data_IF_359092570217
#
_entry.id   IF_359092570217
#
_cell.length_a   1.000
_cell.length_b   1.000
_cell.length_c   1.000
_cell.angle_alpha   90.00
_cell.angle_beta   90.00
_cell.angle_gamma   90.00
#
_symmetry.space_group_name_H-M   'P 1'
#
loop_
_entity.id
_entity.type
_entity.pdbx_description
1 polymer ?
#
# COMPACT_ATOMS: atom_id res chain seq x y z
N UNK A 1 17.04 21.32 -14.66
CA UNK A 1 16.67 22.17 -15.61
C UNK A 1 17.25 21.30 -16.70
N UNK A 2 16.93 21.55 -18.17
CA UNK A 2 17.66 21.42 -19.11
C UNK A 2 18.72 22.67 -19.79
N UNK A 3 19.45 21.99 -20.75
CA UNK A 3 20.24 23.32 -21.76
C UNK A 3 19.33 24.77 -22.05
N UNK A 4 18.00 24.62 -22.11
CA UNK A 4 16.84 25.84 -22.17
C UNK A 4 16.80 26.49 -21.28
N UNK A 5 17.04 25.92 -19.86
CA UNK A 5 16.62 26.62 -18.59
C UNK A 5 14.94 25.94 -18.41
N UNK A 6 14.23 25.17 -19.01
CA UNK A 6 13.22 24.38 -18.62
C UNK A 6 13.17 23.74 -17.32
N UNK A 7 12.61 23.36 -16.54
CA UNK A 7 12.14 22.33 -15.85
C UNK A 7 12.06 20.90 -16.09
N UNK A 8 12.98 20.23 -15.83
CA UNK A 8 12.61 18.18 -16.12
C UNK A 8 12.30 17.45 -15.27
N UNK A 9 11.45 17.04 -15.52
CA UNK A 9 10.89 15.85 -14.94
C UNK A 9 11.10 14.48 -15.32
N UNK A 10 10.64 13.43 -14.10
CA UNK A 10 11.02 11.88 -14.68
C UNK A 10 9.61 11.61 -13.93
N UNK A 11 8.79 10.34 -14.92
CA UNK A 11 7.71 9.95 -14.24
C UNK A 11 7.96 8.46 -13.83
N UNK A 12 7.48 8.48 -12.70
CA UNK A 12 7.50 7.08 -12.25
C UNK A 12 6.00 5.99 -12.08
N UNK A 13 5.64 4.67 -12.57
CA UNK A 13 4.14 4.29 -12.82
C UNK A 13 3.29 5.02 -13.76
N UNK A 14 3.91 5.34 -14.80
CA UNK A 14 3.79 6.36 -15.47
C UNK A 14 2.51 6.36 -16.51
N UNK A 15 2.14 4.77 -16.67
CA UNK A 15 1.04 4.53 -17.34
C UNK A 15 1.08 5.14 -18.65
N UNK A 16 -0.31 5.68 -19.03
CA UNK A 16 -0.39 6.23 -20.61
C UNK A 16 0.43 7.68 -21.05
N UNK A 17 1.38 7.97 -19.99
CA UNK A 17 2.01 9.19 -19.99
C UNK A 17 1.51 10.45 -19.29
N UNK A 18 0.24 10.58 -18.82
CA UNK A 18 -0.46 11.73 -18.43
C UNK A 18 0.23 12.61 -17.70
N UNK A 19 1.25 12.77 -16.84
CA UNK A 19 2.17 13.25 -16.07
C UNK A 19 3.47 14.39 -17.18
N UNK A 20 4.12 13.01 -18.22
CA UNK A 20 4.75 14.11 -19.02
C UNK A 20 4.09 14.71 -19.89
N UNK A 21 2.73 14.53 -20.32
CA UNK A 21 1.84 15.08 -21.39
C UNK A 21 1.46 16.99 -20.39
N UNK A 22 1.19 16.19 -19.21
CA UNK A 22 0.63 17.49 -18.72
C UNK A 22 2.06 19.02 -18.45
N UNK A 23 3.15 17.75 -18.41
CA UNK A 23 4.47 18.44 -18.19
C UNK A 23 4.61 19.39 -19.22
N UNK A 24 4.47 18.79 -20.40
CA UNK A 24 4.66 19.32 -21.49
C UNK A 24 3.62 20.83 -22.14
N UNK A 25 2.81 20.32 -21.77
CA UNK A 25 1.45 21.57 -22.14
C UNK A 25 2.07 22.73 -20.94
N UNK A 26 3.21 22.49 -19.89
CA UNK A 26 3.23 23.15 -18.70
C UNK A 26 4.97 23.91 -18.95
N UNK A 27 5.25 23.32 -19.95
CA UNK A 27 6.53 24.03 -20.66
C UNK A 27 7.92 22.87 -19.47
N UNK A 28 7.64 21.98 -19.48
CA UNK A 28 8.20 21.29 -18.02
C UNK A 28 8.65 20.12 -19.37
N UNK A 29 10.07 19.82 -19.19
CA UNK A 29 10.54 18.59 -20.32
C UNK A 29 10.67 17.35 -19.37
N UNK A 30 9.77 16.17 -20.11
CA UNK A 30 10.31 15.14 -19.36
C UNK A 30 11.22 13.84 -20.05
N UNK A 31 11.85 13.69 -18.89
CA UNK A 31 12.93 12.75 -19.25
C UNK A 31 13.29 11.28 -19.14
N UNK A 32 12.64 10.90 -18.32
CA UNK A 32 12.52 9.78 -18.12
C UNK A 32 10.85 9.23 -17.55
N UNK A 33 10.78 7.89 -18.31
CA UNK A 33 9.86 6.99 -17.78
C UNK A 33 9.67 5.40 -16.86
N UNK A 34 9.53 5.46 -15.82
CA UNK A 34 8.96 3.92 -15.52
C UNK A 34 7.70 3.26 -15.73
N UNK A 35 7.90 2.41 -16.29
CA UNK A 35 6.07 1.61 -16.17
C UNK A 35 6.36 0.22 -16.40
N UNK A 36 5.51 -0.69 -16.01
CA UNK A 36 6.01 -2.05 -16.29
C UNK A 36 4.92 -3.17 -17.54
N UNK A 37 3.49 -1.96 -17.53
CA UNK A 37 2.54 -2.76 -18.72
C UNK A 37 3.19 -2.20 -19.75
N UNK A 38 3.18 -3.16 -21.05
CA UNK A 38 3.28 -2.96 -22.08
C UNK A 38 2.05 -2.29 -23.05
N UNK A 39 1.10 -2.08 -22.64
CA UNK A 39 0.69 -1.52 -23.52
C UNK A 39 0.17 0.19 -23.85
N UNK A 40 0.60 0.49 -22.39
CA UNK A 40 0.96 1.95 -22.00
C UNK A 40 2.67 2.39 -22.87
N UNK A 41 3.11 1.63 -22.19
CA UNK A 41 4.96 1.78 -22.42
C UNK A 41 4.55 2.33 -24.16
N UNK A 42 3.85 1.29 -25.17
CA UNK A 42 3.41 1.37 -26.60
C UNK A 42 2.95 3.01 -26.79
N UNK A 43 2.36 2.87 -26.00
CA UNK A 43 1.28 4.46 -26.19
C UNK A 43 2.65 5.65 -26.11
N UNK A 44 3.43 5.55 -24.88
CA UNK A 44 4.07 6.61 -24.64
C UNK A 44 5.62 6.64 -25.18
N UNK A 45 6.28 4.78 -26.08
CA UNK A 45 6.89 4.90 -26.56
C UNK A 45 6.69 5.88 -28.23
N UNK A 46 5.73 6.15 -28.88
CA UNK A 46 4.94 6.60 -29.90
C UNK A 46 4.65 7.81 -30.02
N UNK A 47 4.57 8.25 -28.71
CA UNK A 47 3.76 9.64 -28.40
C UNK A 47 5.04 10.96 -27.86
N UNK A 48 5.73 10.21 -27.20
CA UNK A 48 7.17 10.40 -26.59
C UNK A 48 8.86 9.83 -26.44
N UNK A 49 8.95 9.86 -28.14
CA UNK A 49 9.74 8.92 -28.36
C UNK A 49 11.03 9.70 -27.99
N UNK A 50 11.27 10.42 -27.33
CA UNK A 50 12.62 11.53 -26.51
C UNK A 50 12.60 11.01 -24.95
N UNK A 51 11.42 10.08 -24.42
CA UNK A 51 11.65 9.86 -23.11
C UNK A 51 12.13 8.62 -22.85
N UNK A 52 13.09 8.50 -22.04
CA UNK A 52 13.66 7.03 -21.67
C UNK A 52 12.90 6.27 -20.76
N UNK A 53 12.79 4.55 -21.47
CA UNK A 53 11.76 4.00 -20.73
C UNK A 53 12.37 3.25 -20.00
N UNK A 54 12.32 2.89 -18.35
CA UNK A 54 13.36 2.04 -17.61
C UNK A 54 12.39 0.80 -16.95
N UNK A 55 11.19 0.53 -17.63
CA UNK A 55 10.55 -0.40 -17.08
C UNK A 55 9.93 -0.83 -15.80
N UNK A 56 10.42 -1.75 -15.13
CA UNK A 56 10.14 -1.84 -13.58
C UNK A 56 10.62 -0.61 -12.15
N UNK A 57 9.89 -0.01 -12.02
CA UNK A 57 10.46 1.36 -11.13
C UNK A 57 11.69 0.37 -9.70
N UNK A 58 11.38 -1.11 -9.74
CA UNK A 58 12.33 -1.80 -8.82
C UNK A 58 13.77 -2.00 -9.38
N UNK A 59 13.90 -1.97 -10.63
CA UNK A 59 14.90 -2.38 -11.33
C UNK A 59 15.94 -0.64 -11.29
N UNK A 60 15.43 0.54 -11.30
CA UNK A 60 15.59 1.58 -11.20
C UNK A 60 16.76 1.85 -9.81
N UNK A 61 18.16 2.11 -10.23
CA UNK A 61 18.75 2.41 -9.37
C UNK A 61 19.19 3.97 -9.41
N UNK A 62 18.76 5.23 -8.25
CA UNK A 62 18.53 6.33 -8.16
C UNK A 62 19.75 6.85 -8.61
N UNK A 63 20.91 6.59 -8.11
CA UNK A 63 22.27 7.16 -8.62
C UNK A 63 22.86 6.80 -10.44
N UNK A 64 22.06 6.16 -10.82
CA UNK A 64 22.28 5.73 -12.37
C UNK A 64 21.01 6.33 -13.24
N UNK A 65 19.95 7.11 -13.09
CA UNK A 65 19.37 8.41 -13.74
C UNK A 65 19.49 9.48 -13.96
N UNK A 66 19.02 10.02 -14.85
CA UNK A 66 19.29 11.08 -15.41
C UNK A 66 18.84 11.94 -14.48
N UNK A 67 19.52 13.13 -13.61
CA UNK A 67 18.77 14.18 -13.01
C UNK A 67 17.38 15.15 -13.54
N UNK A 68 16.75 14.78 -12.73
CA UNK A 68 15.34 16.03 -13.27
C UNK A 68 14.89 16.92 -12.06
N UNK A 69 14.83 17.95 -11.81
CA UNK A 69 13.64 18.62 -11.13
C UNK A 69 12.61 18.42 -10.17
N UNK A 70 11.99 17.55 -11.38
CA UNK A 70 10.57 17.16 -10.62
C UNK A 70 10.58 15.37 -10.57
N UNK A 71 9.82 14.70 -9.74
CA UNK A 71 9.52 13.25 -10.18
C UNK A 71 8.21 13.41 -9.79
N UNK A 72 7.49 12.86 -10.31
CA UNK A 72 6.22 12.52 -10.87
C UNK A 72 5.77 11.08 -10.30
N UNK A 73 4.58 10.60 -9.50
CA UNK A 73 4.36 8.98 -9.57
C UNK A 73 2.72 8.79 -9.25
N UNK A 74 2.25 7.80 -9.63
CA UNK A 74 1.22 7.50 -9.93
C UNK A 74 0.62 6.22 -9.24
N UNK A 75 1.10 5.85 -7.63
CA UNK A 75 1.23 4.55 -7.78
C UNK A 75 0.05 3.82 -6.67
N UNK A 76 -0.08 2.94 -7.22
CA UNK A 76 -1.59 1.84 -6.82
C UNK A 76 -2.04 2.05 -4.84
N UNK A 77 -2.86 2.62 -4.96
CA UNK A 77 -3.56 2.63 -3.69
C UNK A 77 -4.42 1.82 -3.15
N UNK A 78 -4.49 2.34 -1.58
CA UNK A 78 -6.00 1.94 -1.07
C UNK A 78 -6.88 3.05 -0.60
N UNK A 79 -7.93 3.12 -0.54
CA UNK A 79 -8.67 3.70 -0.21
C UNK A 79 -8.80 4.69 1.43
N UNK A 80 -8.77 5.41 1.73
CA UNK A 80 -9.10 6.22 3.11
C UNK A 80 -9.69 5.43 3.84
N UNK A 81 -9.47 4.86 5.35
CA UNK A 81 -10.01 4.49 6.63
C UNK A 81 -9.78 2.50 6.30
N UNK A 82 -8.69 2.70 5.22
CA UNK A 82 -7.96 1.53 4.99
C UNK A 82 -6.99 1.20 6.44
N UNK A 83 -7.54 0.24 7.16
CA UNK A 83 -6.44 0.05 8.41
C UNK A 83 -5.11 -0.72 7.89
N UNK A 84 -3.44 -0.04 8.35
CA UNK A 84 -2.79 -0.16 8.44
C UNK A 84 -2.07 -0.86 9.90
N UNK A 85 -1.25 -1.76 10.12
CA UNK A 85 -0.80 -2.47 11.12
C UNK A 85 0.30 -1.54 11.51
N UNK A 86 0.37 -0.99 12.34
CA UNK A 86 2.05 -0.10 12.81
C UNK A 86 2.34 -1.07 13.58
N UNK A 87 3.49 -0.28 14.46
CA UNK A 87 4.19 -1.07 15.70
C UNK A 87 3.23 -0.57 17.09
N UNK A 88 2.62 0.53 17.04
CA UNK A 88 1.07 1.10 17.39
C UNK A 88 0.20 0.40 17.69
N UNK A 89 -0.08 -0.62 16.61
CA UNK A 89 -1.69 -1.02 16.77
C UNK A 89 -2.23 -0.69 14.83
N UNK A 90 -3.34 -1.37 14.66
CA UNK A 90 -3.68 -0.07 13.20
C UNK A 90 -4.06 1.12 13.42
N UNK A 91 -3.64 1.92 12.15
CA UNK A 91 -3.65 3.34 11.78
C UNK A 91 -4.61 3.15 10.72
N UNK A 92 -5.62 3.67 10.26
CA UNK A 92 -6.02 4.34 9.28
C UNK A 92 -4.83 5.27 7.85
N UNK A 93 -4.67 4.59 6.95
CA UNK A 93 -3.96 4.81 5.80
C UNK A 93 -3.31 6.07 5.41
N UNK A 94 -4.48 7.01 5.52
CA UNK A 94 -4.31 8.91 5.38
C UNK A 94 -3.75 9.44 6.86
N UNK A 95 -3.47 8.58 7.54
CA UNK A 95 -2.53 8.98 9.21
C UNK A 95 -1.15 8.43 9.31
N UNK A 96 -0.90 7.66 8.26
CA UNK A 96 0.39 7.66 7.98
C UNK A 96 1.06 8.05 7.66
N UNK A 97 2.26 8.46 8.81
CA UNK A 97 3.31 9.07 8.20
C UNK A 97 4.73 8.69 8.16
N UNK A 98 5.58 9.65 7.49
CA UNK A 98 7.33 9.47 7.39
C UNK A 98 7.77 9.01 9.09
N UNK A 99 8.71 8.13 8.82
CA UNK A 99 9.18 7.64 10.06
C UNK A 99 8.58 6.35 11.05
N UNK A 100 6.84 6.82 10.65
CA UNK A 100 6.18 5.11 11.43
C UNK A 100 6.69 3.84 10.88
N UNK A 101 6.58 2.93 11.78
CA UNK A 101 6.57 1.63 11.55
C UNK A 101 5.65 0.70 11.35
N UNK A 102 5.60 0.17 10.24
CA UNK A 102 4.19 -0.43 9.32
C UNK A 102 4.57 -2.03 9.04
N UNK A 103 4.02 -3.04 9.21
CA UNK A 103 4.06 -4.81 9.09
C UNK A 103 4.42 -4.73 7.64
N UNK A 104 5.27 -5.67 6.72
CA UNK A 104 5.36 -6.05 5.67
C UNK A 104 4.97 -7.54 5.78
N UNK A 105 4.80 -7.58 4.22
CA UNK A 105 4.28 -9.11 3.75
C UNK A 105 5.34 -10.24 4.03
N UNK A 106 6.27 -9.64 4.13
CA UNK A 106 7.62 -10.27 4.95
C UNK A 106 7.54 -10.82 6.11
N UNK A 107 6.75 -10.48 7.19
CA UNK A 107 6.49 -10.29 8.66
C UNK A 107 7.22 -9.54 9.68
N UNK A 108 7.57 -8.39 8.53
CA UNK A 108 9.10 -7.62 9.39
C UNK A 108 8.70 -6.56 9.42
N UNK A 109 8.66 -5.17 10.50
CA UNK A 109 8.82 -4.13 10.65
C UNK A 109 9.99 -3.33 9.61
N UNK A 110 9.30 -2.23 9.03
CA UNK A 110 9.52 -1.24 8.37
C UNK A 110 9.19 0.24 8.39
N UNK A 111 10.10 0.94 8.21
CA UNK A 111 10.08 2.57 8.61
C UNK A 111 9.24 2.60 7.17
N UNK A 112 8.12 4.07 7.22
CA UNK A 112 7.90 4.12 6.40
C UNK A 112 9.07 5.64 5.73
N UNK A 113 9.23 5.48 4.30
CA UNK A 113 10.26 6.78 3.79
C UNK A 113 9.38 7.84 3.00
N UNK A 114 7.84 7.36 2.43
CA UNK A 114 7.16 8.58 1.73
C UNK A 114 5.74 8.24 2.37
N UNK A 115 4.53 9.18 1.99
CA UNK A 115 3.67 9.16 2.61
C UNK A 115 2.69 10.03 0.87
N UNK A 116 1.52 9.69 0.24
CA UNK A 116 1.05 10.44 -0.99
C UNK A 116 -0.39 9.81 -0.89
N UNK A 117 -1.58 10.47 -1.40
CA UNK A 117 -2.83 10.42 -1.58
C UNK A 117 -3.00 11.19 -3.01
N UNK A 118 -4.11 9.86 -3.92
CA UNK A 118 -4.44 10.21 -4.98
C UNK A 118 -6.07 10.14 -5.06
N UNK A 119 -6.84 10.37 -5.49
CA UNK A 119 -8.55 10.31 -6.30
C UNK A 119 -7.83 9.14 -7.90
N UNK A 120 -8.38 8.10 -7.88
CA UNK A 120 -8.84 6.73 -8.87
C UNK A 120 -9.95 6.30 -8.60
N UNK A 121 -10.24 5.59 -9.63
CA UNK A 121 -11.73 4.48 -9.75
C UNK A 121 -10.71 3.32 -8.82
N UNK A 122 -12.16 2.40 -8.28
CA UNK A 122 -10.93 1.71 -7.35
C UNK A 122 -12.21 0.50 -7.55
N UNK A 123 -11.79 -0.77 -7.47
CA UNK A 123 -12.68 -2.64 -7.48
C UNK A 123 -12.66 -2.87 -5.84
N UNK A 124 -13.36 -3.72 -5.63
CA UNK A 124 -13.66 -4.54 -4.59
C UNK A 124 -13.36 -5.74 -4.85
N UNK A 125 -12.32 -6.32 -4.25
CA UNK A 125 -12.06 -7.67 -4.30
C UNK A 125 -12.99 -8.50 -3.27
N UNK A 126 -13.52 -9.58 -3.59
CA UNK A 126 -14.28 -10.09 -2.60
C UNK A 126 -13.73 -11.74 -2.30
N UNK A 127 -13.67 -12.07 -1.26
CA UNK A 127 -13.21 -13.43 -0.66
C UNK A 127 -13.45 -13.81 0.53
N UNK A 128 -13.03 -14.56 0.83
CA UNK A 128 -13.34 -14.54 2.75
C UNK A 128 -12.96 -13.14 3.88
N UNK A 129 -13.24 -12.44 3.37
CA UNK A 129 -13.27 -11.14 4.07
C UNK A 129 -14.37 -10.31 3.77
N UNK A 130 -14.21 -9.09 4.51
CA UNK A 130 -15.43 -7.81 3.98
C UNK A 130 -15.49 -7.38 2.71
N UNK A 131 -14.62 -7.18 1.98
CA UNK A 131 -13.94 -6.90 0.69
C UNK A 131 -12.64 -6.06 0.95
N UNK A 132 -11.88 -6.04 -0.28
CA UNK A 132 -10.16 -4.99 -0.30
C UNK A 132 -10.24 -4.44 -1.77
N UNK A 133 -10.91 -2.79 -0.68
CA UNK A 133 -10.73 -1.81 -1.95
C UNK A 133 -9.69 -1.17 -2.56
N UNK A 134 -9.03 -1.26 -3.56
CA UNK A 134 -8.19 -1.16 -4.29
C UNK A 134 -7.79 -0.44 -5.56
N UNK A 135 -6.56 -0.01 -5.78
CA UNK A 135 -6.92 0.29 -7.20
C UNK A 135 -6.62 -0.78 -8.06
N UNK A 136 -6.94 -1.02 -9.32
CA UNK A 136 -7.04 -1.63 -10.09
C UNK A 136 -5.85 -2.41 -10.52
N UNK A 137 -4.84 -2.13 -10.58
CA UNK A 137 -3.47 -1.91 -11.04
C UNK A 137 -2.77 -2.57 -9.37
N UNK A 138 -3.26 -2.42 -8.34
CA UNK A 138 -2.68 -2.81 -7.35
C UNK A 138 -2.07 -4.37 -7.35
N UNK A 139 -0.68 -4.25 -6.75
CA UNK A 139 0.05 -5.37 -7.10
C UNK A 139 -0.46 -6.05 -5.38
N UNK A 140 -1.25 -7.12 -5.75
CA UNK A 140 -1.33 -8.53 -4.55
C UNK A 140 -0.77 -9.33 -4.91
N UNK A 141 -0.31 -10.19 -3.50
CA UNK A 141 0.70 -11.03 -3.67
C UNK A 141 -0.38 -12.55 -3.43
N UNK A 142 -0.48 -13.32 -3.98
CA UNK A 142 -1.18 -14.61 -4.30
C UNK A 142 -0.70 -15.63 -4.44
N UNK A 143 -1.42 -16.83 -4.38
CA UNK A 143 -1.23 -17.91 -5.04
C UNK A 143 -2.07 -18.66 -5.97
N UNK A 144 -2.22 -19.38 -6.76
CA UNK A 144 -3.03 -20.20 -7.59
C UNK A 144 -4.02 -21.37 -6.43
N UNK A 145 -5.26 -21.63 -6.49
CA UNK A 145 -5.68 -22.96 -5.83
C UNK A 145 -5.39 -24.00 -6.28
N UNK A 146 -4.96 -25.38 -6.11
CA UNK A 146 -5.44 -26.46 -6.03
C UNK A 146 -6.49 -26.87 -5.38
N UNK A 147 -7.78 -27.98 -6.00
CA UNK A 147 -8.43 -28.60 -5.50
C UNK A 147 -8.36 -30.11 -6.06
N UNK A 148 -7.97 -30.48 -4.54
CA UNK A 148 -8.06 -32.70 -5.00
C UNK A 148 -8.29 -32.80 -3.60
N UNK A 149 -9.26 -33.92 -3.83
CA UNK A 149 -10.54 -33.98 -2.67
C UNK A 149 -10.77 -33.31 -1.84
N UNK A 150 -11.98 -32.47 -2.43
CA UNK A 150 -12.15 -31.54 -1.55
C UNK A 150 -11.56 -30.29 -0.54
N UNK A 151 -10.17 -30.54 -0.66
CA UNK A 151 -9.08 -29.80 0.37
C UNK A 151 -8.59 -28.87 -1.20
N UNK A 152 -8.17 -27.95 -0.58
CA UNK A 152 -7.78 -26.44 -1.12
C UNK A 152 -6.50 -26.83 -0.94
N UNK A 153 -5.33 -26.51 -1.69
CA UNK A 153 -4.17 -26.79 -1.53
C UNK A 153 -4.00 -25.43 -2.26
N UNK A 154 -2.55 -25.04 -1.92
CA UNK A 154 -2.26 -24.01 -2.15
C UNK A 154 -0.87 -24.47 -3.60
N UNK A 155 -1.27 -23.49 -4.24
CA UNK A 155 -0.13 -23.68 -5.23
C UNK A 155 1.29 -23.67 -5.30
N UNK A 156 1.99 -24.18 -5.64
CA UNK A 156 3.74 -23.77 -5.41
C UNK A 156 4.16 -22.33 -5.61
N UNK A 157 3.85 -21.52 -6.77
CA UNK A 157 4.35 -20.66 -7.12
C UNK A 157 3.00 -19.03 -6.19
N UNK A 158 3.66 -18.11 -6.10
CA UNK A 158 3.37 -17.17 -5.60
C UNK A 158 3.82 -16.10 -6.43
N UNK A 159 2.98 -14.93 -6.51
CA UNK A 159 3.57 -14.10 -7.63
C UNK A 159 2.70 -12.90 -7.30
N UNK A 160 3.20 -11.44 -7.57
CA UNK A 160 2.74 -10.13 -7.23
C UNK A 160 1.85 -9.90 -8.61
N UNK A 161 0.48 -10.01 -8.60
CA UNK A 161 -0.55 -9.32 -9.67
C UNK A 161 -1.55 -8.94 -9.94
N UNK A 162 -1.74 -7.62 -10.46
CA UNK A 162 -2.88 -6.64 -10.34
C UNK A 162 -4.42 -7.11 -9.31
N UNK A 163 -4.55 -6.62 -8.88
CA UNK A 163 -6.02 -6.72 -7.98
C UNK A 163 -7.30 -6.67 -9.11
N UNK A 164 -7.30 -6.41 -10.37
CA UNK A 164 -8.08 -6.80 -11.62
C UNK A 164 -7.88 -8.14 -12.16
N UNK A 165 -6.98 -9.11 -11.58
CA UNK A 165 -6.38 -10.15 -12.14
C UNK A 165 -6.52 -11.55 -10.84
N UNK A 166 -7.38 -11.04 -9.98
CA UNK A 166 -7.47 -11.67 -8.46
C UNK A 166 -8.38 -13.03 -8.72
N UNK A 167 -8.89 -12.74 -9.91
CA UNK A 167 -10.32 -13.72 -10.00
C UNK A 167 -9.81 -15.40 -9.57
N UNK A 168 -10.41 -16.06 -9.09
CA UNK A 168 -9.73 -17.25 -8.68
C UNK A 168 -8.55 -17.78 -8.24
N UNK A 169 -8.01 -16.34 -7.71
CA UNK A 169 -6.48 -16.47 -7.04
C UNK A 169 -6.98 -16.48 -5.46
N UNK A 170 -5.90 -17.38 -4.55
CA UNK A 170 -5.64 -17.01 -2.95
C UNK A 170 -4.76 -15.27 -2.61
N UNK A 171 -4.88 -14.62 -2.02
CA UNK A 171 -4.23 -13.80 -1.38
C UNK A 171 -3.73 -14.01 -0.56
N UNK A 172 -2.41 -13.67 -0.20
CA UNK A 172 -1.63 -13.91 1.54
C UNK A 172 -2.32 -12.90 2.15
N UNK A 173 -2.50 -14.27 3.75
CA UNK A 173 -2.88 -12.59 4.56
C UNK A 173 -1.68 -13.35 6.03
N UNK A 174 -0.97 -12.56 6.33
CA UNK A 174 0.08 -12.49 7.41
C UNK A 174 -0.47 -13.61 8.54
N UNK A 175 -0.05 -14.70 9.35
CA UNK A 175 -0.66 -15.82 9.91
C UNK A 175 -0.21 -15.68 11.41
N UNK A 176 0.81 -15.11 10.92
CA UNK A 176 1.54 -14.96 12.36
C UNK A 176 2.84 -13.36 12.41
N UNK A 177 2.07 -12.75 13.39
CA UNK A 177 2.99 -11.26 13.55
C UNK A 177 3.80 -11.21 15.15
N UNK A 178 5.00 -10.75 15.08
CA UNK A 178 4.99 -10.65 16.48
C UNK A 178 4.25 -9.66 16.83
N UNK A 179 4.48 -10.23 18.51
CA UNK A 179 3.42 -9.19 20.03
C UNK A 179 3.82 -8.01 19.46
N UNK A 180 2.48 -6.96 18.72
CA UNK A 180 2.46 -5.85 18.96
C UNK A 180 2.59 -5.11 20.40
N UNK A 181 3.25 -4.13 20.66
CA UNK A 181 2.74 -3.48 21.91
C UNK A 181 1.29 -3.17 21.75
N UNK A 182 0.61 -4.14 22.55
CA UNK A 182 -1.13 -3.62 23.04
C UNK A 182 -0.91 -2.40 24.13
N UNK A 183 -1.41 -1.03 23.85
CA UNK A 183 -1.20 -0.37 24.72
C UNK A 183 -1.93 -0.85 25.66
N UNK A 184 -1.30 -0.69 26.64
CA UNK A 184 -1.61 -1.33 27.89
C UNK A 184 -2.41 -0.24 29.11
N UNK A 185 -3.92 -0.66 29.60
CA UNK A 185 -4.18 0.34 30.17
C UNK A 185 -3.37 1.25 31.00
N UNK A 186 -3.35 2.57 31.49
CA UNK A 186 -2.30 3.24 32.28
C UNK A 186 -2.82 4.07 33.06
N UNK A 187 -2.21 4.03 33.98
CA UNK A 187 -2.84 5.41 35.12
C UNK A 187 -2.28 6.88 34.45
N UNK A 188 -3.94 7.60 34.70
CA UNK A 188 -3.87 8.91 34.11
C UNK A 188 -2.86 10.03 34.88
N UNK A 189 -2.32 9.40 36.16
CA UNK A 189 -1.62 10.41 37.31
C UNK A 189 -3.02 10.96 38.02
N UNK A 190 -4.01 10.80 38.02
CA UNK A 190 -5.31 11.64 38.35
C UNK A 190 -4.78 10.99 40.48
N UNK A 191 -4.82 12.09 41.37
CA UNK A 191 -5.15 11.85 42.72
C UNK A 191 -5.55 11.00 42.96
N UNK A 192 -7.42 10.80 42.80
CA UNK A 192 -8.26 10.03 43.11
C UNK A 192 -8.73 8.95 42.05
N UNK A 193 -7.50 8.26 41.26
CA UNK A 193 -7.47 7.35 40.51
C UNK A 193 -7.75 6.07 41.36
N UNK A 194 -8.53 5.25 41.58
CA UNK A 194 -9.04 3.96 41.61
C UNK A 194 -7.72 2.75 41.57
N UNK A 195 -7.18 1.78 42.24
CA UNK A 195 -6.58 0.70 41.47
C UNK A 195 -6.40 0.13 40.63
N UNK A 196 -6.24 0.05 39.50
CA UNK A 196 -6.67 -0.80 37.66
C UNK A 196 -6.80 -2.26 38.55
N UNK A 197 -7.50 -2.68 37.86
CA UNK A 197 -8.15 -4.04 38.32
C UNK A 197 -7.16 -5.02 37.47
N UNK A 198 -7.37 -6.12 38.54
CA UNK A 198 -6.04 -7.07 37.47
C UNK A 198 -6.32 -7.64 36.07
N UNK A 199 -5.76 -7.63 35.12
CA UNK A 199 -5.96 -7.98 34.18
C UNK A 199 -5.81 -9.02 33.18
N UNK A 200 -6.54 -9.85 34.12
CA UNK A 200 -6.26 -11.60 34.08
C UNK A 200 -7.49 -11.60 33.15
N UNK A 201 -7.65 -13.45 33.13
CA UNK A 201 -8.59 -13.60 32.16
C UNK A 201 -10.50 -13.91 32.93
N UNK A 202 -10.88 -13.02 34.07
CA UNK A 202 -11.97 -12.68 34.42
C UNK A 202 -12.02 -11.41 33.97
N UNK A 203 -11.23 -10.26 34.45
CA UNK A 203 -11.68 -8.94 33.86
C UNK A 203 -12.14 -9.12 32.66
N UNK A 204 -10.97 -9.62 31.64
CA UNK A 204 -11.10 -9.70 29.96
C UNK A 204 -12.26 -10.64 29.97
N UNK A 205 -12.78 -11.56 30.22
CA UNK A 205 -14.08 -12.27 30.28
C UNK A 205 -15.64 -10.98 30.72
N UNK A 206 -15.63 -10.24 31.32
CA UNK A 206 -16.33 -9.58 31.80
C UNK A 206 -16.68 -8.21 31.21
N UNK A 207 -15.43 -7.78 30.84
CA UNK A 207 -15.29 -6.33 29.99
C UNK A 207 -15.56 -7.18 28.41
N UNK A 208 -15.96 -8.50 27.53
CA UNK A 208 -16.53 -8.98 26.60
C UNK A 208 -17.74 -9.14 26.66
N UNK A 209 -18.32 -9.89 28.12
CA UNK A 209 -19.68 -9.87 28.01
C UNK A 209 -19.70 -8.33 28.54
N UNK A 210 -19.77 -7.39 28.90
CA UNK A 210 -20.03 -5.77 28.73
C UNK A 210 -19.89 -5.25 27.04
N UNK A 211 -18.84 -5.03 26.34
CA UNK A 211 -18.98 -5.15 25.17
C UNK A 211 -20.01 -5.75 24.04
N UNK A 212 -20.21 -6.93 24.68
CA UNK A 212 -21.52 -7.79 23.79
C UNK A 212 -22.70 -6.98 24.11
N UNK A 213 -23.27 -7.29 25.33
CA UNK A 213 -24.15 -7.03 26.14
C UNK A 213 -24.98 -5.81 27.12
N UNK A 214 -24.18 -5.32 27.30
CA UNK A 214 -23.79 -3.98 28.01
C UNK A 214 -24.13 -2.76 27.46
N UNK A 215 -24.71 -2.01 28.19
CA UNK A 215 -25.60 -0.35 28.35
C UNK A 215 -24.97 0.77 29.07
N UNK A 216 -24.57 1.86 28.29
CA UNK A 216 -24.37 3.12 29.52
C UNK A 216 -25.39 4.18 29.34
N UNK A 217 -25.93 4.08 29.74
CA UNK A 217 -27.17 5.06 30.67
C UNK A 217 -26.79 6.72 30.70
#
# INVERSE_FOLDING_TARGET
MDENGRLTLGSLFDGSGGFPLGGMLAGIRPVFAAEVEPFPIRVTTKRLPFVKHYGDVNSIRGDEVEPVDIITFGSPCFPAGTLVLTDKGYTEIEQIKVGMCVLTHKGRWRKVTAAGSKQAETIVLKGNHYGLECTPNHPIYCTSESKNDNKIRLGEEKSWIPAADMKGRLWGVPRKIEKTQMISPHYSGSRKQKPMPLMDGGFFYFVGRWLGDGWVR
#
